data_IF_148782929008
#
_entry.id   IF_148782929008
#
_cell.length_a   1.000
_cell.length_b   1.000
_cell.length_c   1.000
_cell.angle_alpha   90.00
_cell.angle_beta   90.00
_cell.angle_gamma   90.00
#
_symmetry.space_group_name_H-M   'P 1'
#
loop_
_entity.id
_entity.type
_entity.pdbx_description
1 polymer ?
#
# COMPACT_ATOMS: atom_id res chain seq x y z
N UNK A 1 -3.73 15.04 -0.25
CA UNK A 1 -2.65 14.59 -1.03
C UNK A 1 -1.80 14.11 0.34
N UNK A 2 -1.58 13.00 0.26
CA UNK A 2 -0.54 12.38 1.35
C UNK A 2 0.52 12.57 1.46
N UNK A 3 0.94 13.31 1.55
CA UNK A 3 2.45 13.98 0.89
C UNK A 3 3.79 13.88 1.68
N UNK A 4 3.73 12.65 2.36
CA UNK A 4 4.67 12.11 3.29
C UNK A 4 4.77 12.11 4.25
N UNK A 5 3.35 12.62 4.97
CA UNK A 5 2.98 12.91 6.40
C UNK A 5 3.75 12.02 7.51
N UNK A 6 3.18 10.60 7.20
CA UNK A 6 3.59 9.56 8.20
C UNK A 6 4.73 9.53 7.94
N UNK A 7 5.39 9.26 7.11
CA UNK A 7 6.87 9.20 6.68
C UNK A 7 7.60 10.22 7.32
N UNK A 8 7.64 11.61 7.55
CA UNK A 8 8.12 12.59 8.05
C UNK A 8 8.14 12.40 9.65
N UNK A 9 6.93 11.90 10.27
CA UNK A 9 7.08 11.75 11.50
C UNK A 9 7.96 10.40 12.24
N UNK A 10 7.66 9.09 11.41
CA UNK A 10 8.55 8.05 10.96
C UNK A 10 10.16 8.06 11.56
N UNK A 11 10.24 9.38 10.06
CA UNK A 11 11.48 10.04 9.49
C UNK A 11 12.33 10.45 11.20
N UNK A 12 11.34 11.52 11.64
CA UNK A 12 11.49 12.29 12.88
C UNK A 12 12.04 11.42 13.94
N UNK A 13 11.02 10.24 14.33
CA UNK A 13 11.40 9.18 15.03
C UNK A 13 12.95 8.07 15.30
N UNK A 14 13.53 8.48 14.03
CA UNK A 14 14.64 7.74 13.23
C UNK A 14 14.51 6.55 12.83
N UNK A 15 13.58 6.32 12.28
CA UNK A 15 13.15 4.88 11.53
C UNK A 15 13.28 5.08 10.17
N UNK A 16 13.56 4.05 9.44
CA UNK A 16 14.04 3.39 8.19
C UNK A 16 12.48 3.24 7.20
N UNK A 17 12.16 4.16 6.43
CA UNK A 17 11.23 4.22 5.94
C UNK A 17 11.32 3.42 4.50
N UNK A 18 10.39 2.59 4.16
CA UNK A 18 9.93 2.20 2.29
C UNK A 18 8.77 2.58 2.34
N UNK A 19 8.25 3.15 1.18
CA UNK A 19 7.25 3.93 0.97
C UNK A 19 7.11 3.75 -0.58
N UNK A 20 5.85 3.37 -0.84
CA UNK A 20 5.20 2.75 -2.43
C UNK A 20 4.37 3.72 -2.98
N UNK A 21 4.70 4.53 -3.89
CA UNK A 21 3.86 5.64 -4.12
C UNK A 21 3.57 5.01 -6.10
N UNK A 22 2.72 5.34 -6.26
CA UNK A 22 2.40 4.49 -8.08
C UNK A 22 2.32 5.94 -8.32
N UNK A 23 1.91 7.24 -8.14
CA UNK A 23 1.61 8.45 -8.65
C UNK A 23 3.16 8.86 -9.00
N UNK A 24 3.39 9.06 -10.02
CA UNK A 24 5.20 9.57 -10.81
C UNK A 24 5.05 10.98 -9.71
N UNK A 25 3.87 11.68 -10.59
CA UNK A 25 4.34 13.20 -9.75
C UNK A 25 4.49 13.40 -8.44
N UNK A 26 3.63 12.31 -7.73
CA UNK A 26 3.35 12.85 -6.20
C UNK A 26 5.17 11.94 -5.79
N UNK A 27 5.51 10.95 -6.76
CA UNK A 27 6.59 10.32 -6.42
C UNK A 27 7.96 11.31 -6.55
N UNK A 28 8.32 12.24 -7.69
CA UNK A 28 9.29 13.05 -8.18
C UNK A 28 9.21 14.34 -6.69
N UNK A 29 7.74 14.49 -6.18
CA UNK A 29 7.94 15.43 -5.26
C UNK A 29 8.44 14.83 -3.99
N UNK A 30 8.19 13.80 -3.40
CA UNK A 30 8.61 13.27 -2.44
C UNK A 30 10.02 12.45 -2.34
N UNK A 31 10.94 12.35 -3.78
CA UNK A 31 11.59 12.69 -4.12
C UNK A 31 12.12 14.03 -3.87
N UNK A 32 12.02 14.86 -4.00
CA UNK A 32 12.88 16.14 -4.10
C UNK A 32 12.68 16.50 -2.66
N UNK A 33 11.45 16.46 -2.16
CA UNK A 33 11.38 16.44 -0.61
C UNK A 33 12.16 15.76 0.11
N UNK A 34 12.61 14.26 -0.24
CA UNK A 34 13.23 13.42 1.03
C UNK A 34 15.11 13.59 0.19
N UNK A 35 15.49 13.96 -0.96
CA UNK A 35 16.57 13.99 -1.53
C UNK A 35 17.80 13.77 -0.57
N UNK A 36 18.10 14.68 0.56
CA UNK A 36 19.22 14.70 1.78
C UNK A 36 19.02 13.37 2.84
N UNK A 37 17.52 12.23 2.54
CA UNK A 37 17.55 11.57 3.99
C UNK A 37 17.81 10.11 3.13
N UNK A 38 18.63 9.46 4.06
CA UNK A 38 19.37 8.38 3.42
C UNK A 38 18.30 7.41 4.07
N UNK A 39 17.52 7.67 5.35
CA UNK A 39 16.43 6.75 5.50
C UNK A 39 15.41 6.47 5.18
N UNK A 40 15.57 6.86 4.04
CA UNK A 40 13.87 6.65 3.17
C UNK A 40 14.03 6.10 1.41
N UNK A 41 13.67 4.92 1.47
CA UNK A 41 13.77 4.60 0.37
C UNK A 41 12.13 4.21 -0.26
N UNK A 42 12.47 5.29 -1.53
CA UNK A 42 10.97 5.39 -2.28
C UNK A 42 11.05 4.41 -3.15
N UNK A 43 10.14 4.08 -3.19
CA UNK A 43 9.70 2.97 -4.91
C UNK A 43 8.30 3.76 -5.74
N UNK A 44 8.67 4.19 -6.67
CA UNK A 44 7.89 4.30 -7.86
C UNK A 44 7.16 3.14 -8.39
N UNK A 45 5.84 2.71 -7.43
CA UNK A 45 5.42 1.39 -7.43
C UNK A 45 4.00 1.17 -6.95
N UNK A 46 2.90 0.60 -7.41
CA UNK A 46 1.62 0.28 -6.98
C UNK A 46 2.29 -1.04 -5.73
N UNK A 47 1.83 -2.00 -4.92
CA UNK A 47 1.56 -2.83 -4.22
C UNK A 47 0.35 -3.59 -4.12
N UNK A 48 0.57 -5.24 -4.31
CA UNK A 48 -0.66 -6.06 -4.16
C UNK A 48 0.04 -7.74 -3.37
N UNK A 49 -0.64 -8.35 -3.72
CA UNK A 49 -0.48 -10.01 -3.32
C UNK A 49 0.74 -10.30 -4.35
N UNK A 50 0.75 -9.99 -5.85
CA UNK A 50 1.41 -10.56 -6.10
C UNK A 50 2.36 -9.33 -7.49
N UNK A 51 3.36 -9.95 -8.28
CA UNK A 51 4.19 -8.98 -8.92
C UNK A 51 3.65 -8.80 -10.29
N UNK A 52 3.37 -7.75 -10.98
CA UNK A 52 3.16 -7.92 -11.85
C UNK A 52 3.19 -6.06 -12.40
N UNK A 53 2.31 -6.14 -14.02
CA UNK A 53 2.34 -4.38 -14.24
C UNK A 53 0.89 -3.89 -13.89
N UNK A 54 0.13 -3.38 -14.08
CA UNK A 54 -0.96 -2.40 -14.37
C UNK A 54 -1.14 -0.90 -14.82
N UNK A 55 -2.27 -0.14 -15.28
CA UNK A 55 -2.70 1.23 -15.86
C UNK A 55 -2.67 1.98 -14.52
N UNK A 56 -2.08 2.67 -14.06
CA UNK A 56 -2.36 3.63 -13.34
C UNK A 56 -3.08 5.15 -14.36
N UNK A 57 -4.30 5.39 -13.67
CA UNK A 57 -4.98 6.37 -14.22
C UNK A 57 -4.86 7.80 -13.28
N UNK A 58 -4.13 8.53 -14.03
CA UNK A 58 -3.88 10.33 -13.53
C UNK A 58 -5.47 10.60 -13.78
N UNK A 59 -6.14 10.54 -12.47
CA UNK A 59 -7.59 11.78 -12.43
C UNK A 59 -7.02 13.23 -12.83
N UNK A 60 -7.72 14.32 -13.40
CA UNK A 60 -7.34 15.80 -13.99
C UNK A 60 -7.80 16.55 -12.60
N UNK A 61 -7.64 15.72 -11.79
CA UNK A 61 -8.38 16.58 -10.41
C UNK A 61 -7.80 16.51 -9.32
N UNK A 62 -7.21 17.71 -8.66
CA UNK A 62 -6.67 17.93 -7.31
C UNK A 62 -7.76 16.81 -6.17
N UNK A 63 -8.20 15.65 -6.34
CA UNK A 63 -8.81 14.86 -5.71
C UNK A 63 -8.85 13.56 -5.73
N UNK A 64 -8.65 13.14 -4.06
CA UNK A 64 -7.94 12.15 -3.21
C UNK A 64 -8.01 10.74 -3.21
N UNK A 65 -8.42 10.34 -5.25
CA UNK A 65 -8.44 8.77 -5.39
C UNK A 65 -8.24 8.59 -6.58
N UNK A 66 -6.75 8.20 -6.75
CA UNK A 66 -6.48 7.65 -8.43
C UNK A 66 -7.02 6.05 -8.35
N UNK A 67 -7.32 5.76 -9.45
CA UNK A 67 -7.38 3.91 -9.63
C UNK A 67 -6.65 3.36 -10.47
N UNK A 68 -7.19 2.02 -9.90
CA UNK A 68 -6.22 1.37 -10.67
C UNK A 68 -7.04 0.42 -11.69
N UNK A 69 -7.08 0.53 -12.79
CA UNK A 69 -8.02 -0.65 -13.95
C UNK A 69 -7.61 -1.97 -14.10
N UNK A 70 -8.59 -2.99 -13.76
CA UNK A 70 -8.46 -4.58 -13.85
C UNK A 70 -9.14 -4.56 -15.99
N UNK A 71 -8.09 -4.96 -16.35
CA UNK A 71 -7.99 -5.08 -17.86
C UNK A 71 -9.42 -5.44 -18.29
N UNK A 72 -10.20 -4.77 -19.16
CA UNK A 72 -11.15 -4.51 -19.96
C UNK A 72 -11.75 -3.77 -20.67
N UNK A 73 -11.70 -2.65 -20.35
CA UNK A 73 -12.83 -1.80 -20.94
C UNK A 73 -12.12 -0.92 -21.92
N UNK A 74 -12.18 -1.40 -23.54
CA UNK A 74 -11.92 -0.75 -24.20
C UNK A 74 -13.35 0.12 -24.68
N UNK A 75 -13.43 1.50 -24.03
CA UNK A 75 -14.24 2.72 -24.30
C UNK A 75 -13.52 4.13 -24.31
N UNK A 76 -13.40 4.78 -25.27
CA UNK A 76 -12.96 5.22 -26.50
C UNK A 76 -13.14 7.07 -25.33
N UNK A 77 -11.84 8.38 -25.28
CA UNK A 77 -12.12 9.38 -25.15
C UNK A 77 -11.45 9.60 -23.60
N UNK A 78 -10.15 9.73 -23.38
CA UNK A 78 -9.13 10.66 -22.26
C UNK A 78 -7.39 10.66 -23.44
N UNK A 79 -7.73 11.71 -23.87
CA UNK A 79 -6.41 11.73 -24.02
C UNK A 79 -5.10 12.78 -23.07
N UNK A 80 -4.81 12.06 -22.60
CA UNK A 80 -3.45 12.14 -21.30
C UNK A 80 -3.81 11.76 -20.57
N UNK A 81 -3.20 10.55 -19.59
CA UNK A 81 -3.51 11.24 -18.48
C UNK A 81 -2.79 9.47 -18.00
N UNK A 82 -2.49 7.61 -18.46
CA UNK A 82 -2.50 7.15 -17.93
C UNK A 82 -0.95 6.34 -18.05
N UNK A 83 -0.07 5.92 -17.53
CA UNK A 83 0.60 5.04 -17.78
C UNK A 83 0.82 3.86 -16.91
N UNK A 84 1.79 2.50 -17.46
CA UNK A 84 1.98 1.57 -16.93
C UNK A 84 2.86 1.51 -15.72
N UNK A 85 2.41 0.97 -14.69
CA UNK A 85 3.37 1.27 -13.52
C UNK A 85 3.47 -0.51 -12.85
N UNK A 86 4.81 -0.50 -12.46
CA UNK A 86 5.03 -2.07 -11.83
C UNK A 86 4.01 -2.00 -10.30
N UNK A 87 3.81 -3.66 -10.26
CA UNK A 87 3.35 -4.05 -8.87
C UNK A 87 4.31 -4.84 -8.50
N UNK A 88 4.36 -4.69 -7.08
CA UNK A 88 5.00 -5.15 -6.47
C UNK A 88 4.24 -6.23 -5.56
N UNK A 89 4.50 -7.35 -5.27
CA UNK A 89 4.11 -8.59 -4.60
C UNK A 89 4.89 -7.89 -2.77
N UNK A 90 3.97 -7.04 -1.89
CA UNK A 90 4.53 -6.79 -1.04
C UNK A 90 4.83 -8.09 0.18
N UNK A 91 3.95 -8.60 0.43
CA UNK A 91 4.72 -10.10 1.46
C UNK A 91 5.77 -10.85 0.89
N UNK A 92 5.95 -10.74 -0.52
CA UNK A 92 6.86 -11.16 -0.97
C UNK A 92 8.32 -10.37 -0.65
N UNK A 93 8.26 -8.48 -1.40
CA UNK A 93 9.04 -7.76 -1.05
C UNK A 93 9.47 -7.84 0.58
N UNK A 94 8.54 -8.04 1.35
CA UNK A 94 8.65 -7.63 3.15
C UNK A 94 9.87 -8.65 3.40
N UNK A 95 9.16 -10.31 2.92
CA UNK A 95 10.46 -10.97 3.55
C UNK A 95 11.60 -11.11 3.16
N UNK A 96 11.71 -10.48 1.41
CA UNK A 96 13.08 -10.93 0.84
C UNK A 96 14.75 -9.48 0.98
N UNK A 97 13.30 -8.28 1.10
CA UNK A 97 14.42 -7.23 1.00
C UNK A 97 14.67 -6.44 2.43
N UNK A 98 13.30 -6.79 3.63
CA UNK A 98 13.18 -6.13 4.62
C UNK A 98 13.91 -7.20 5.48
N UNK A 99 12.67 -7.99 5.56
CA UNK A 99 13.24 -9.08 6.89
C UNK A 99 14.50 -9.67 6.59
N UNK A 100 15.16 -9.28 5.53
CA UNK A 100 16.66 -10.34 5.40
C UNK A 100 17.49 -9.38 6.17
N UNK A 101 17.18 -8.28 6.40
CA UNK A 101 18.21 -6.83 6.86
C UNK A 101 17.44 -6.44 8.16
N UNK A 102 16.16 -6.91 8.56
CA UNK A 102 16.03 -6.53 9.57
C UNK A 102 14.86 -7.31 10.66
N UNK A 103 15.02 -7.43 11.58
CA UNK A 103 14.57 -8.89 12.78
C UNK A 103 12.79 -8.29 12.50
N UNK A 104 12.13 -7.00 12.26
CA UNK A 104 10.99 -6.69 13.00
C UNK A 104 10.66 -5.42 11.93
N UNK A 105 9.33 -5.49 11.73
CA UNK A 105 8.66 -4.25 11.47
C UNK A 105 7.90 -3.43 12.62
N UNK A 106 8.10 -1.77 12.79
CA UNK A 106 7.84 -1.41 13.69
C UNK A 106 6.08 -1.10 13.61
N UNK A 107 6.38 -0.53 12.20
CA UNK A 107 4.86 0.18 11.60
C UNK A 107 4.43 -0.15 10.03
N UNK A 108 3.05 -1.06 9.78
CA UNK A 108 3.27 -0.77 8.54
C UNK A 108 1.61 -0.52 8.16
N UNK A 109 1.63 0.81 7.61
CA UNK A 109 0.22 1.50 6.86
C UNK A 109 0.08 1.07 5.60
N UNK A 110 -0.92 0.75 5.39
CA UNK A 110 -1.82 -0.17 4.59
C UNK A 110 -3.23 1.00 3.82
N UNK A 111 -3.08 1.93 2.78
CA UNK A 111 -3.95 3.25 2.30
C UNK A 111 -3.42 2.97 0.87
N UNK A 112 -3.54 2.15 -0.05
CA UNK A 112 -3.41 1.84 -1.37
C UNK A 112 -4.89 1.95 -2.32
N UNK A 113 -6.04 1.79 -2.11
CA UNK A 113 -7.28 2.10 -2.68
C UNK A 113 -7.51 0.85 -4.06
N UNK A 114 -7.58 -0.18 -3.08
CA UNK A 114 -7.98 -1.59 -4.10
C UNK A 114 -6.83 -2.65 -3.94
N UNK A 115 -6.14 -3.09 -3.47
CA UNK A 115 -5.41 -4.33 -3.06
C UNK A 115 -5.41 -4.81 -1.42
N UNK A 116 -6.04 -3.94 -0.61
CA UNK A 116 -5.75 -4.10 0.92
C UNK A 116 -6.32 -6.03 1.66
N UNK A 117 -7.24 -5.81 0.88
CA UNK A 117 -8.08 -7.07 1.51
C UNK A 117 -7.04 -7.98 0.86
N UNK A 118 -6.56 -8.23 -0.70
CA UNK A 118 -5.70 -9.57 -1.23
C UNK A 118 -4.11 -9.44 -0.53
N UNK A 119 -3.32 -8.35 -0.22
CA UNK A 119 -2.21 -8.06 0.86
C UNK A 119 -2.66 -8.75 2.15
N UNK A 120 -3.73 -8.56 2.82
CA UNK A 120 -3.78 -8.58 4.22
C UNK A 120 -4.25 -10.17 4.37
N UNK A 121 -4.70 -10.56 3.45
CA UNK A 121 -5.38 -12.30 3.18
C UNK A 121 -4.12 -12.67 3.39
N UNK A 122 -3.20 -12.49 2.66
CA UNK A 122 -1.37 -13.24 1.87
C UNK A 122 -0.71 -12.97 3.24
N UNK A 123 -0.90 -11.54 4.31
CA UNK A 123 -0.41 -11.38 5.42
C UNK A 123 -0.71 -12.67 6.79
N UNK A 124 -1.92 -12.57 6.73
CA UNK A 124 -2.66 -13.49 7.63
C UNK A 124 -2.30 -14.57 7.14
N UNK A 125 -2.53 -15.89 5.98
CA UNK A 125 -2.02 -16.59 5.61
C UNK A 125 -0.38 -17.05 5.95
N UNK A 126 0.87 -16.43 5.44
CA UNK A 126 2.28 -16.08 6.26
C UNK A 126 2.41 -15.95 7.30
N UNK A 127 1.35 -15.65 8.05
CA UNK A 127 1.78 -14.82 9.73
C UNK A 127 2.73 -13.87 9.81
N UNK A 128 2.38 -13.06 8.67
CA UNK A 128 3.68 -12.08 8.91
C UNK A 128 3.33 -10.85 10.14
N UNK A 129 2.22 -10.87 9.81
CA UNK A 129 1.80 -10.09 11.32
C UNK A 129 2.76 -10.02 12.52
N UNK A 130 2.92 -11.39 12.59
CA UNK A 130 3.62 -11.67 14.29
C UNK A 130 5.30 -11.27 14.44
N UNK A 131 5.33 -10.55 12.77
CA UNK A 131 6.59 -10.03 12.36
C UNK A 131 7.07 -8.29 12.55
N UNK A 132 5.76 -7.67 12.84
CA UNK A 132 5.19 -6.42 12.38
C UNK A 132 4.21 -5.91 13.68
N UNK A 133 5.10 -4.85 14.43
CA UNK A 133 3.94 -4.61 15.82
C UNK A 133 3.16 -4.15 15.39
N UNK A 134 2.64 -3.03 14.51
CA UNK A 134 1.38 -2.72 14.43
C UNK A 134 1.41 -2.51 12.66
N UNK A 135 -0.23 -2.59 12.18
CA UNK A 135 -0.45 -2.73 11.01
C UNK A 135 -1.79 -1.63 11.12
N UNK A 136 -1.51 -0.32 10.19
CA UNK A 136 -2.93 0.41 10.40
C UNK A 136 -2.83 0.07 8.67
N UNK A 137 -4.49 -0.39 8.82
CA UNK A 137 -4.81 -0.77 7.24
C UNK A 137 -6.30 0.07 7.19
N UNK A 138 -6.37 1.31 5.95
CA UNK A 138 -7.75 1.49 5.76
C UNK A 138 -8.08 0.88 4.53
N UNK A 139 -9.61 -0.53 4.94
CA UNK A 139 -9.91 -1.17 3.82
C UNK A 139 -10.73 -1.01 2.61
N UNK A 140 -11.28 0.21 2.71
CA UNK A 140 -11.52 0.61 1.51
C UNK A 140 -12.73 0.07 1.20
N UNK A 141 -13.41 -0.86 1.76
CA UNK A 141 -14.48 -1.97 1.87
C UNK A 141 -15.81 -1.35 0.56
N UNK A 142 -16.00 -0.36 0.69
CA UNK A 142 -16.86 0.67 0.01
C UNK A 142 -16.92 0.69 -1.43
N UNK A 143 -15.70 0.51 -1.97
CA UNK A 143 -15.39 0.68 -3.37
C UNK A 143 -15.44 -0.74 -4.21
N UNK A 144 -15.67 -1.72 -3.47
CA UNK A 144 -16.00 -3.29 -3.74
C UNK A 144 -17.78 -4.05 -3.49
N UNK A 145 -18.20 -5.00 -4.65
CA UNK A 145 -19.26 -4.88 -4.40
C UNK A 145 -19.49 -5.86 -3.33
N UNK A 146 -18.30 -6.83 -2.43
CA UNK A 146 -18.83 -7.77 -1.85
C UNK A 146 -17.85 -7.47 -0.55
N UNK A 147 -17.57 -6.15 -0.56
CA UNK A 147 -16.64 -4.97 0.27
C UNK A 147 -16.85 -6.10 1.75
N UNK A 148 -18.50 -6.09 2.29
CA UNK A 148 -18.98 -6.41 3.27
C UNK A 148 -18.39 -7.72 4.22
N UNK A 149 -18.23 -8.94 2.94
CA UNK A 149 -17.64 -9.98 2.99
C UNK A 149 -16.37 -10.20 3.22
N UNK A 150 -15.36 -9.56 2.42
CA UNK A 150 -14.59 -9.43 2.39
C UNK A 150 -14.17 -8.81 3.91
N UNK A 151 -14.55 -7.90 4.11
CA UNK A 151 -14.21 -7.45 5.83
C UNK A 151 -14.24 -8.15 6.84
N UNK A 152 -15.82 -8.61 6.61
CA UNK A 152 -15.90 -9.86 7.67
C UNK A 152 -15.45 -11.02 7.59
N UNK A 153 -15.07 -11.50 6.63
CA UNK A 153 -13.57 -13.07 6.56
C UNK A 153 -12.34 -12.22 7.23
N UNK A 154 -12.03 -11.01 6.48
CA UNK A 154 -10.64 -10.60 7.39
C UNK A 154 -10.63 -10.14 8.83
N UNK A 155 -11.80 -9.91 9.25
CA UNK A 155 -12.20 -9.55 10.60
C UNK A 155 -12.62 -10.73 11.64
N UNK A 156 -12.72 -12.40 11.17
CA UNK A 156 -12.87 -13.23 11.41
C UNK A 156 -11.14 -13.83 11.75
N UNK A 157 -10.47 -13.49 10.47
CA UNK A 157 -9.10 -14.01 10.45
C UNK A 157 -8.37 -14.02 11.19
N UNK A 158 -8.01 -11.99 11.52
CA UNK A 158 -7.69 -11.29 12.71
C UNK A 158 -8.25 -12.32 14.30
N UNK A 159 -9.36 -12.23 14.53
CA UNK A 159 -9.95 -12.69 15.66
C UNK A 159 -9.28 -14.36 15.77
N UNK A 160 -9.21 -14.77 15.25
CA UNK A 160 -8.97 -16.63 15.07
C UNK A 160 -7.17 -16.27 15.40
N UNK A 161 -6.49 -15.89 14.82
CA UNK A 161 -5.33 -15.73 14.77
C UNK A 161 -4.94 -14.82 16.34
N UNK A 162 -5.64 -14.41 17.20
CA UNK A 162 -5.82 -13.46 18.13
C UNK A 162 -4.80 -12.44 18.25
N UNK A 163 -4.60 -11.75 16.65
CA UNK A 163 -3.37 -10.74 16.63
C UNK A 163 -4.50 -9.39 17.20
N UNK A 164 -3.58 -8.97 17.85
CA UNK A 164 -4.12 -7.81 18.72
C UNK A 164 -3.47 -6.34 17.89
N UNK A 165 -2.53 -6.03 16.94
CA UNK A 165 -1.56 -5.45 16.13
C UNK A 165 -2.57 -4.68 14.57
N UNK A 166 -3.20 -5.26 14.54
CA UNK A 166 -4.15 -5.31 13.43
C UNK A 166 -4.74 -3.70 13.62
N UNK A 167 -5.09 -2.92 12.88
CA UNK A 167 -6.18 -2.12 13.35
C UNK A 167 -6.38 -1.67 11.62
N UNK A 168 -7.95 -2.08 11.30
CA UNK A 168 -8.80 -1.88 10.24
C UNK A 168 -9.61 -0.60 9.83
N UNK A 169 -9.78 -0.21 10.95
CA UNK A 169 -10.65 1.23 11.30
C UNK A 169 -10.00 2.40 11.13
N UNK A 170 -9.01 2.61 10.28
CA UNK A 170 -8.00 3.66 10.11
C UNK A 170 -8.81 4.46 9.25
N UNK A 171 -9.07 5.81 9.27
CA UNK A 171 -9.24 7.12 8.86
C UNK A 171 -8.31 7.74 8.88
#
# INVERSE_FOLDING_TARGET
MHAGLISDILLECGSIVYAFEPNKILHSFLESKYQNNPNIILHQAAVSDKNGTTTFLLSDSTSQGNRISESGDNDSIYDDGSYEVQVIDLVEYINTHILTKFDRIYFLKLDIEGAEFDIMDKIMEYKLYEKIDFIACETHERYFTDGEAKIKKLRKLVKQANAKNILLDWI
#
